data_IF_872427274126
#
_entry.id   IF_872427274126
#
_cell.length_a   1.000
_cell.length_b   1.000
_cell.length_c   1.000
_cell.angle_alpha   90.00
_cell.angle_beta   90.00
_cell.angle_gamma   90.00
#
_symmetry.space_group_name_H-M   'P 1'
#
loop_
_entity.id
_entity.type
_entity.pdbx_description
1 polymer ?
#
# COMPACT_ATOMS: atom_id res chain seq x y z
N UNK A 1 -26.82 23.03 39.07
CA UNK A 1 -27.32 22.84 38.21
C UNK A 1 -26.94 21.95 37.35
N UNK A 2 -27.94 20.89 36.81
CA UNK A 2 -27.41 19.33 36.32
C UNK A 2 -27.00 19.79 34.99
N UNK A 3 -25.38 19.58 34.56
CA UNK A 3 -25.08 20.34 33.23
C UNK A 3 -25.93 19.62 31.96
N UNK A 4 -26.59 20.12 31.38
CA UNK A 4 -26.98 19.27 29.91
C UNK A 4 -26.60 18.48 29.52
N UNK A 5 -26.42 17.58 28.78
CA UNK A 5 -25.70 16.92 28.41
C UNK A 5 -25.35 17.62 26.50
N UNK A 6 -24.20 18.02 26.68
CA UNK A 6 -23.95 18.24 25.03
C UNK A 6 -23.93 17.64 24.10
N UNK A 7 -25.05 17.89 23.43
CA UNK A 7 -25.23 16.98 21.98
C UNK A 7 -23.91 16.56 21.15
N UNK A 8 -23.72 15.47 21.03
CA UNK A 8 -22.46 14.94 20.11
C UNK A 8 -22.17 16.04 19.04
N UNK A 9 -20.89 16.19 18.86
CA UNK A 9 -20.60 17.13 17.26
C UNK A 9 -21.41 16.40 16.58
N UNK A 10 -22.21 15.72 15.82
CA UNK A 10 -22.71 15.16 14.66
C UNK A 10 -21.94 15.58 13.49
N UNK A 11 -21.72 17.10 13.20
CA UNK A 11 -21.13 17.61 11.99
C UNK A 11 -19.42 16.94 11.52
N UNK A 12 -18.74 17.40 13.09
CA UNK A 12 -17.19 17.25 12.93
C UNK A 12 -17.43 15.87 13.30
N UNK A 13 -18.14 14.79 13.45
CA UNK A 13 -17.95 13.24 13.64
C UNK A 13 -17.81 12.83 11.83
N UNK A 14 -19.07 13.52 11.07
CA UNK A 14 -19.44 13.08 10.14
C UNK A 14 -18.03 13.33 8.73
N UNK A 15 -17.30 14.62 9.43
CA UNK A 15 -16.16 15.54 8.59
C UNK A 15 -14.67 14.04 8.80
N UNK A 16 -14.55 13.79 10.29
CA UNK A 16 -13.74 12.70 10.66
C UNK A 16 -14.18 11.86 9.95
N UNK A 17 -15.50 10.69 9.89
CA UNK A 17 -15.42 9.97 9.12
C UNK A 17 -15.37 9.89 7.96
N UNK A 18 -15.96 10.72 7.21
CA UNK A 18 -15.40 11.01 5.69
C UNK A 18 -13.88 11.13 5.28
N UNK A 19 -13.22 11.98 6.36
CA UNK A 19 -11.60 11.82 5.51
C UNK A 19 -11.24 10.27 6.28
N UNK A 20 -11.60 9.56 7.03
CA UNK A 20 -10.88 8.18 7.77
C UNK A 20 -11.51 7.27 6.35
N UNK A 21 -12.78 7.50 5.87
CA UNK A 21 -12.84 6.98 4.60
C UNK A 21 -12.12 7.00 3.52
N UNK A 22 -12.05 8.18 3.08
CA UNK A 22 -11.49 8.68 2.16
C UNK A 22 -9.52 7.88 2.20
N UNK A 23 -8.74 7.89 3.56
CA UNK A 23 -7.83 7.91 3.92
C UNK A 23 -7.81 5.95 4.01
N UNK A 24 -8.91 5.20 4.37
CA UNK A 24 -8.55 3.91 4.13
C UNK A 24 -8.36 3.05 2.59
N UNK A 25 -9.34 4.12 1.60
CA UNK A 25 -8.88 4.19 -0.02
C UNK A 25 -7.86 4.21 -0.45
N UNK A 26 -7.30 5.03 -0.04
CA UNK A 26 -5.79 6.08 -0.55
C UNK A 26 -4.91 4.49 -0.12
N UNK A 27 -5.07 4.45 1.16
CA UNK A 27 -4.42 3.33 1.97
C UNK A 27 -4.11 1.95 1.46
N UNK A 28 -5.36 1.68 0.70
CA UNK A 28 -5.72 0.29 -0.03
C UNK A 28 -4.77 0.47 -1.99
N UNK A 29 -4.93 1.08 -2.35
CA UNK A 29 -4.43 1.82 -3.31
C UNK A 29 -2.76 2.10 -3.13
N UNK A 30 -2.37 2.44 -1.94
CA UNK A 30 -1.12 2.35 -1.69
C UNK A 30 -0.65 1.11 -1.84
N UNK A 31 -0.88 0.40 -1.05
CA UNK A 31 -0.55 -1.35 -0.95
C UNK A 31 -0.71 -1.84 -1.97
N UNK A 32 -1.84 -1.88 -2.98
CA UNK A 32 -1.59 -2.21 -3.81
C UNK A 32 -0.25 -1.78 -5.19
N UNK A 33 -0.23 -0.46 -5.06
CA UNK A 33 0.85 0.08 -5.55
C UNK A 33 2.47 -0.31 -5.33
N UNK A 34 2.28 -0.52 -3.76
CA UNK A 34 3.59 -1.20 -3.21
C UNK A 34 3.88 -3.07 -4.10
N UNK A 35 2.33 -3.46 -4.11
CA UNK A 35 2.89 -4.95 -4.61
C UNK A 35 3.07 -4.78 -6.01
N UNK A 36 2.35 -4.48 -6.86
CA UNK A 36 3.09 -3.73 -8.06
C UNK A 36 4.51 -3.79 -7.84
N UNK A 37 5.11 -3.10 -7.68
CA UNK A 37 6.13 -2.41 -7.43
C UNK A 37 7.24 -3.63 -7.48
N UNK A 38 6.92 -4.26 -6.22
CA UNK A 38 7.90 -4.91 -5.59
C UNK A 38 7.37 -6.25 -6.58
N UNK A 39 6.55 -7.13 -6.77
CA UNK A 39 6.73 -7.92 -8.17
C UNK A 39 7.55 -7.51 -9.12
N UNK A 40 7.36 -6.57 -9.98
CA UNK A 40 8.32 -5.92 -10.85
C UNK A 40 9.95 -5.72 -10.24
N UNK A 41 9.83 -5.63 -9.32
CA UNK A 41 11.61 -5.63 -8.46
C UNK A 41 11.70 -6.69 -8.42
N UNK A 42 10.91 -7.83 -7.99
CA UNK A 42 11.23 -9.44 -8.01
C UNK A 42 11.69 -10.25 -9.53
N UNK A 43 10.57 -9.74 -10.62
CA UNK A 43 10.90 -9.72 -12.11
C UNK A 43 12.42 -9.09 -12.59
N UNK A 44 12.73 -8.11 -12.01
CA UNK A 44 13.88 -7.22 -12.42
C UNK A 44 15.31 -7.92 -11.78
N UNK A 45 14.72 -8.66 -10.26
CA UNK A 45 16.16 -9.12 -9.46
C UNK A 45 16.46 -10.68 -10.38
N UNK A 46 14.67 -11.02 -10.97
CA UNK A 46 15.56 -12.43 -11.85
C UNK A 46 16.35 -12.51 -13.28
N UNK A 47 16.07 -11.14 -13.77
CA UNK A 47 16.38 -10.30 -15.02
C UNK A 47 18.22 -10.08 -14.69
N UNK A 48 18.72 -10.39 -13.23
CA UNK A 48 20.04 -9.50 -13.42
C UNK A 48 20.22 -8.26 -12.71
N UNK A 49 19.08 -7.85 -12.20
CA UNK A 49 19.18 -6.59 -11.89
C UNK A 49 19.74 -6.39 -10.14
N UNK A 50 20.83 -5.61 -10.36
CA UNK A 50 21.98 -5.06 -8.83
C UNK A 50 20.35 -4.70 -7.90
N UNK A 51 20.98 -4.89 -6.64
CA UNK A 51 19.95 -3.94 -5.80
C UNK A 51 20.34 -2.78 -5.79
N UNK A 52 20.93 -2.10 -6.03
CA UNK A 52 21.63 -0.76 -5.96
C UNK A 52 20.64 -0.04 -7.47
N UNK A 53 20.65 -0.67 -8.18
CA UNK A 53 19.90 -0.52 -9.40
C UNK A 53 18.43 -0.52 -9.29
N UNK A 54 18.10 -1.54 -8.50
CA UNK A 54 16.69 -1.44 -7.91
C UNK A 54 16.17 -0.78 -6.85
N UNK A 55 17.12 0.15 -6.07
CA UNK A 55 16.95 0.56 -5.15
C UNK A 55 16.57 2.14 -5.97
N UNK A 56 17.22 2.34 -6.73
CA UNK A 56 17.28 3.57 -7.28
C UNK A 56 15.91 3.96 -8.20
N UNK A 57 15.57 2.38 -8.91
CA UNK A 57 14.51 2.52 -9.98
C UNK A 57 13.05 2.61 -9.43
N UNK A 58 13.15 1.85 -7.83
CA UNK A 58 11.95 1.90 -7.26
C UNK A 58 12.08 3.02 -6.13
N UNK A 59 13.08 3.99 -6.26
CA UNK A 59 12.88 5.17 -5.30
C UNK A 59 13.08 4.98 -3.75
N UNK A 60 13.64 3.89 -3.14
CA UNK A 60 13.62 3.44 -1.86
C UNK A 60 14.81 2.94 -1.50
N UNK A 61 15.27 2.88 -0.27
CA UNK A 61 16.92 2.60 0.31
C UNK A 61 16.80 1.15 0.18
N UNK A 62 18.62 1.39 -0.52
CA UNK A 62 18.74 -0.07 -0.79
C UNK A 62 18.63 -0.89 0.60
N UNK A 63 18.55 -0.74 2.23
CA UNK A 63 18.22 -1.60 3.03
C UNK A 63 17.09 -2.37 2.86
N UNK A 64 16.27 -2.07 2.46
CA UNK A 64 14.63 -2.14 1.99
C UNK A 64 14.27 -3.11 0.28
N UNK A 65 15.46 -3.04 -0.19
CA UNK A 65 15.19 -3.89 -1.59
C UNK A 65 14.92 -5.36 -1.20
N UNK A 66 15.34 -5.88 -0.44
CA UNK A 66 15.44 -7.56 0.04
C UNK A 66 13.78 -7.50 0.68
N UNK A 67 13.91 -6.97 1.62
CA UNK A 67 11.82 -6.68 2.39
C UNK A 67 11.07 -6.47 1.25
N UNK A 68 11.27 -5.53 0.12
CA UNK A 68 10.31 -5.51 -0.72
C UNK A 68 10.12 -6.46 -1.83
N UNK A 69 11.50 -7.17 -2.23
CA UNK A 69 11.07 -8.34 -3.00
C UNK A 69 10.47 -9.59 -2.50
N UNK A 70 10.97 -10.02 -1.09
CA UNK A 70 10.38 -10.93 -0.53
C UNK A 70 8.71 -10.82 -0.03
N UNK A 71 8.08 -9.68 -0.06
CA UNK A 71 6.97 -9.55 -0.43
C UNK A 71 6.47 -9.10 -2.10
N UNK A 72 7.02 -9.44 -2.27
CA UNK A 72 6.49 -9.64 -3.79
C UNK A 72 4.87 -10.54 -3.65
N UNK A 73 3.61 -10.48 -4.24
CA UNK A 73 2.98 -11.12 -4.49
C UNK A 73 3.56 -12.68 -5.38
N UNK A 74 3.38 -13.96 -4.65
CA UNK A 74 3.82 -14.97 -6.10
C UNK A 74 3.22 -15.04 -7.20
N UNK A 75 4.11 -14.84 -8.56
CA UNK A 75 3.21 -14.79 -9.86
C UNK A 75 2.64 -15.68 -10.09
N UNK A 76 2.23 -16.59 -9.63
CA UNK A 76 0.98 -17.74 -9.40
C UNK A 76 -0.57 -17.57 -9.34
N UNK A 77 -0.21 -16.17 -8.30
CA UNK A 77 -1.68 -15.68 -7.96
C UNK A 77 -1.95 -14.64 -8.38
N UNK A 78 -1.56 -13.84 -9.84
CA UNK A 78 -2.22 -13.36 -10.67
C UNK A 78 -2.52 -14.03 -11.98
N UNK A 79 -2.12 -15.44 -12.61
CA UNK A 79 -2.57 -15.98 -13.53
C UNK A 79 -4.57 -16.70 -13.42
N UNK A 80 -4.64 -16.85 -12.15
CA UNK A 80 -5.78 -17.54 -11.93
C UNK A 80 -7.31 -16.31 -12.06
N UNK A 81 -6.98 -14.87 -11.95
CA UNK A 81 -8.04 -14.05 -12.14
C UNK A 81 -7.89 -13.41 -13.37
N UNK A 82 -7.24 -13.46 -13.61
CA UNK A 82 -7.33 -12.96 -15.74
C UNK A 82 -7.84 -14.42 -16.34
N UNK A 83 -8.40 -15.53 -15.96
CA UNK A 83 -9.04 -16.61 -16.51
C UNK A 83 -10.56 -17.04 -16.11
N UNK A 84 -10.95 -16.03 -15.42
CA UNK A 84 -12.52 -16.39 -15.25
C UNK A 84 -13.14 -15.26 -16.20
#
# INVERSE_FOLDING_TARGET
MPRKPTPPPRAELAKVRAAAKRLADLETKVEQARAERNALMAAARQAGATGDQLADAAGIARRNVLAAISAAPDASDQEHENSR
#
